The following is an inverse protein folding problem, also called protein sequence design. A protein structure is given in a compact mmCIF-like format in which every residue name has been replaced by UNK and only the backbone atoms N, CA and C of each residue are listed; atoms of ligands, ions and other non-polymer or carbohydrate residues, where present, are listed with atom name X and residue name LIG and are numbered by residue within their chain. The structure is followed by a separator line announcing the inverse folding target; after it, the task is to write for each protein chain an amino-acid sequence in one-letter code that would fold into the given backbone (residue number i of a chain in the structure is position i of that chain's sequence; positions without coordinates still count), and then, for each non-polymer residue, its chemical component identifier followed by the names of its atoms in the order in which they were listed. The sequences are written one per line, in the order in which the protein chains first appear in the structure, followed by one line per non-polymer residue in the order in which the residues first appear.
data_IF_975940584254
#
_entry.id   IF_975940584254
#
_cell.length_a   1.000
_cell.length_b   1.000
_cell.length_c   1.000
_cell.angle_alpha   90.00
_cell.angle_beta   90.00
_cell.angle_gamma   90.00
#
_symmetry.space_group_name_H-M   'P 1'
#
loop_
_entity.id
_entity.type
_entity.pdbx_description
1 polymer ?
#
# COMPACT_ATOMS: atom_id res chain seq x y z
N UNK A 1 -3.97 29.62 19.41
CA UNK A 1 -4.51 28.53 20.28
C UNK A 1 -5.49 28.17 19.31
N UNK A 2 -6.03 29.19 18.80
CA UNK A 2 -7.04 28.61 17.63
C UNK A 2 -6.96 28.10 16.43
N UNK A 3 -5.53 28.46 15.72
CA UNK A 3 -4.90 27.84 14.68
C UNK A 3 -4.82 26.33 14.87
N UNK A 4 -3.77 26.02 15.96
CA UNK A 4 -3.59 24.70 16.64
C UNK A 4 -4.80 24.08 16.83
N UNK A 5 -6.35 24.60 17.08
CA UNK A 5 -7.20 23.62 17.40
C UNK A 5 -7.56 23.34 15.97
N UNK A 6 -7.39 24.22 15.13
CA UNK A 6 -8.25 24.00 13.42
C UNK A 6 -7.19 22.94 13.09
N UNK A 7 -6.29 23.01 12.94
CA UNK A 7 -5.01 21.98 12.56
C UNK A 7 -5.25 20.64 13.27
N UNK A 8 -5.28 20.70 14.89
CA UNK A 8 -5.73 18.99 15.28
C UNK A 8 -6.85 18.84 14.70
N UNK A 9 -8.30 19.54 14.73
CA UNK A 9 -9.64 19.75 14.08
C UNK A 9 -9.42 18.92 12.98
N UNK A 10 -8.81 19.50 11.86
CA UNK A 10 -8.51 18.95 10.28
C UNK A 10 -7.28 18.05 10.23
N UNK A 11 -6.68 17.22 10.89
CA UNK A 11 -6.08 16.12 11.36
C UNK A 11 -6.71 14.38 11.50
N UNK A 12 -7.97 15.16 12.88
CA UNK A 12 -8.40 14.09 13.02
C UNK A 12 -10.19 13.87 12.09
N UNK A 13 -10.05 14.62 11.50
CA UNK A 13 -10.85 14.35 10.37
C UNK A 13 -10.32 13.86 9.34
N UNK A 14 -9.64 13.91 8.38
CA UNK A 14 -8.31 13.45 7.92
C UNK A 14 -8.69 11.61 8.02
N UNK A 15 -8.13 11.53 9.75
CA UNK A 15 -7.78 10.58 10.24
C UNK A 15 -8.98 9.44 10.31
N UNK A 16 -10.40 10.22 10.57
CA UNK A 16 -11.47 9.84 10.43
C UNK A 16 -11.70 9.05 8.90
N UNK A 17 -11.66 10.19 8.14
CA UNK A 17 -12.11 9.47 6.77
C UNK A 17 -11.28 8.48 6.10
N UNK A 18 -9.56 8.60 6.49
CA UNK A 18 -8.90 7.56 6.41
C UNK A 18 -9.30 5.60 7.13
N UNK A 19 -9.85 5.85 8.10
CA UNK A 19 -10.04 4.62 9.06
C UNK A 19 -11.48 3.94 8.68
N UNK A 20 -12.26 5.66 7.73
CA UNK A 20 -13.77 4.93 7.41
C UNK A 20 -13.45 4.49 6.41
N UNK A 21 -12.92 4.53 4.89
CA UNK A 21 -12.45 3.79 4.20
C UNK A 21 -11.68 2.64 4.55
N UNK A 22 -10.69 2.20 5.09
CA UNK A 22 -10.10 1.16 5.64
C UNK A 22 -11.06 0.44 6.08
N UNK A 23 -12.22 0.87 7.55
CA UNK A 23 -12.81 -0.09 7.77
C UNK A 23 -13.73 -0.70 6.67
N UNK A 24 -13.95 0.17 5.85
CA UNK A 24 -15.40 -0.76 4.42
C UNK A 24 -14.33 -1.31 3.73
N UNK A 25 -13.30 -1.14 3.75
CA UNK A 25 -12.60 -2.35 2.80
C UNK A 25 -12.48 -3.50 3.95
N UNK A 26 -12.31 -3.06 4.92
CA UNK A 26 -11.90 -4.53 5.80
C UNK A 26 -13.56 -5.49 6.12
N UNK A 27 -14.55 -4.78 6.13
CA UNK A 27 -15.89 -5.00 6.28
C UNK A 27 -16.21 -6.09 4.76
N UNK A 28 -15.47 -5.55 4.06
CA UNK A 28 -15.95 -5.86 2.83
C UNK A 28 -15.49 -7.31 2.30
N UNK A 29 -13.89 -7.91 2.96
CA UNK A 29 -13.64 -8.73 3.15
C UNK A 29 -14.01 -9.69 4.03
N UNK A 30 -14.68 -10.50 3.05
CA UNK A 30 -15.64 -11.71 3.58
C UNK A 30 -15.33 -13.10 4.33
N UNK A 31 -14.01 -13.28 4.52
CA UNK A 31 -13.41 -14.59 4.43
C UNK A 31 -12.43 -14.56 5.87
N UNK A 32 -13.02 -13.42 6.28
CA UNK A 32 -12.17 -13.08 7.85
C UNK A 32 -12.75 -13.57 9.65
N UNK A 33 -12.38 -14.60 9.85
CA UNK A 33 -12.62 -14.86 10.80
C UNK A 33 -12.66 -14.21 12.21
N UNK A 34 -13.94 -14.53 12.97
CA UNK A 34 -13.97 -13.15 14.21
C UNK A 34 -13.03 -13.12 15.02
N UNK A 35 -12.09 -13.91 15.43
CA UNK A 35 -11.07 -13.69 15.75
C UNK A 35 -9.64 -12.29 15.45
N UNK A 36 -9.29 -12.55 14.01
CA UNK A 36 -9.14 -11.66 13.23
C UNK A 36 -9.59 -10.13 13.07
N UNK A 37 -11.08 -9.99 12.91
CA UNK A 37 -11.75 -9.08 12.89
C UNK A 37 -11.48 -7.74 13.71
N UNK A 38 -10.52 -8.44 15.37
CA UNK A 38 -10.69 -7.58 16.07
C UNK A 38 -8.91 -6.81 15.93
N UNK A 39 -8.25 -7.74 15.66
CA UNK A 39 -7.04 -7.23 15.43
C UNK A 39 -6.52 -6.33 14.53
N UNK A 40 -7.64 -6.79 13.17
CA UNK A 40 -7.33 -5.59 12.30
C UNK A 40 -8.00 -4.19 12.39
N UNK A 41 -8.66 -4.31 13.48
CA UNK A 41 -9.36 -2.68 14.18
C UNK A 41 -8.64 -2.61 14.95
N UNK A 42 -7.59 -2.80 15.80
CA UNK A 42 -6.35 -2.19 16.47
C UNK A 42 -5.39 -1.72 15.21
N UNK A 43 -5.06 -2.52 14.23
CA UNK A 43 -3.88 -2.13 13.70
C UNK A 43 -4.48 -0.92 12.62
N UNK A 44 -6.20 -1.01 12.25
CA UNK A 44 -6.56 0.54 11.88
C UNK A 44 -6.91 1.30 12.42
N UNK A 45 -7.04 1.39 14.02
CA UNK A 45 -5.87 2.64 15.12
C UNK A 45 -4.92 2.79 15.26
N UNK A 46 -4.06 2.19 15.49
CA UNK A 46 -2.47 2.00 15.14
C UNK A 46 -2.29 3.03 13.42
N UNK A 47 -2.71 2.23 12.82
CA UNK A 47 -2.23 2.87 11.14
C UNK A 47 -2.73 4.71 11.20
N UNK A 48 -4.03 4.77 11.56
CA UNK A 48 -4.78 6.06 11.64
C UNK A 48 -3.62 7.09 12.73
N UNK A 49 -3.38 6.17 13.93
CA UNK A 49 -2.77 7.10 14.87
C UNK A 49 -0.92 7.50 14.16
N UNK A 50 -0.78 6.05 13.57
CA UNK A 50 0.66 6.72 12.93
C UNK A 50 0.44 7.51 11.29
N UNK A 51 -0.25 7.67 10.76
CA UNK A 51 -0.93 8.15 9.54
C UNK A 51 0.49 8.97 8.88
N UNK A 52 1.16 9.47 9.72
CA UNK A 52 2.70 10.63 9.32
C UNK A 52 3.64 9.82 8.83
N UNK A 53 3.40 8.31 9.77
CA UNK A 53 4.58 7.53 9.04
C UNK A 53 4.02 6.71 8.14
N UNK A 54 2.69 5.92 8.32
CA UNK A 54 2.84 4.89 7.45
C UNK A 54 2.20 5.00 6.33
N UNK A 55 1.74 6.21 5.46
CA UNK A 55 1.70 6.79 4.38
C UNK A 55 2.93 6.73 3.47
N UNK A 56 4.17 7.56 3.98
CA UNK A 56 4.63 7.78 3.28
C UNK A 56 5.67 6.18 3.08
N UNK A 57 5.30 5.38 4.26
CA UNK A 57 6.35 3.42 4.51
C UNK A 57 5.25 3.16 3.19
N UNK A 58 4.24 3.15 3.16
CA UNK A 58 3.35 2.48 1.98
C UNK A 58 3.27 3.04 0.66
N UNK A 59 3.50 4.41 0.84
CA UNK A 59 4.02 4.89 -0.66
C UNK A 59 5.69 4.26 -1.22
N UNK A 60 6.42 4.21 -0.16
CA UNK A 60 8.15 3.39 -0.14
C UNK A 60 7.58 2.06 -0.96
N UNK A 61 6.94 1.28 -0.31
CA UNK A 61 6.53 -0.28 -0.53
C UNK A 61 5.78 -0.23 -1.99
N UNK A 62 4.56 0.75 -2.43
CA UNK A 62 4.25 0.40 -3.56
C UNK A 62 4.87 1.02 -4.38
N UNK A 63 6.08 1.80 -4.30
CA UNK A 63 6.99 2.16 -5.43
C UNK A 63 8.13 1.16 -5.44
N UNK A 64 8.69 0.13 -4.32
CA UNK A 64 9.41 -0.94 -4.48
C UNK A 64 8.46 -1.91 -5.07
N UNK A 65 7.24 -2.04 -5.13
CA UNK A 65 6.33 -3.13 -6.15
C UNK A 65 6.59 -2.69 -7.55
N UNK A 66 5.92 -1.26 -7.62
CA UNK A 66 6.08 -1.02 -8.80
C UNK A 66 7.53 -1.48 -9.74
N UNK A 67 8.36 -0.70 -9.39
CA UNK A 67 9.83 -1.38 -9.72
C UNK A 67 10.19 -2.99 -9.81
N UNK A 68 9.63 -3.80 -8.88
CA UNK A 68 9.97 -5.10 -8.87
C UNK A 68 9.50 -5.77 -9.74
N UNK A 69 8.14 -5.20 -9.90
CA UNK A 69 7.09 -6.19 -11.43
C UNK A 69 7.60 -5.65 -12.65
N UNK A 70 8.27 -4.20 -12.93
CA UNK A 70 8.84 -3.79 -14.37
C UNK A 70 9.84 -4.36 -14.36
N UNK A 71 10.84 -4.75 -13.68
CA UNK A 71 12.09 -5.89 -13.12
C UNK A 71 12.08 -7.02 -14.14
N UNK A 72 10.76 -7.42 -13.43
CA UNK A 72 10.87 -9.03 -13.81
C UNK A 72 9.96 -9.02 -15.43
N UNK A 73 8.96 -8.18 -15.33
CA UNK A 73 8.86 -7.80 -16.95
C UNK A 73 9.85 -7.62 -18.05
N UNK A 74 10.63 -6.83 -17.66
CA UNK A 74 11.81 -6.72 -18.37
C UNK A 74 12.86 -7.88 -18.49
N UNK A 75 12.87 -8.64 -17.76
CA UNK A 75 13.51 -10.23 -17.63
C UNK A 75 12.99 -10.64 -18.53
N UNK A 76 11.31 -10.95 -18.49
CA UNK A 76 10.78 -11.87 -19.46
C UNK A 76 10.55 -11.63 -20.62
N UNK A 77 10.37 -10.40 -21.37
CA UNK A 77 11.00 -9.76 -22.28
C UNK A 77 12.24 -9.68 -22.91
N UNK A 78 13.27 -9.73 -22.62
CA UNK A 78 14.61 -9.92 -22.69
C UNK A 78 14.65 -11.55 -23.03
N UNK A 79 14.30 -12.49 -22.09
CA UNK A 79 14.56 -13.57 -22.27
C UNK A 79 13.34 -14.18 -23.56
N UNK A 80 12.29 -13.78 -24.00
CA UNK A 80 11.28 -13.91 -24.92
C UNK A 80 12.18 -13.46 -26.19
N UNK A 81 13.18 -12.45 -26.08
CA UNK A 81 13.72 -12.10 -27.34
C UNK A 81 14.56 -13.05 -27.64
N UNK A 82 14.10 -14.66 -29.31
CA UNK A 82 14.98 -15.28 -29.18
C UNK A 82 16.34 -15.11 -29.84
N UNK A 83 17.05 -15.57 -28.78
CA UNK A 83 18.27 -15.46 -29.44
C UNK A 83 18.86 -16.10 -30.53
N UNK A 84 18.44 -15.39 -31.74
CA UNK A 84 18.70 -16.09 -33.17
C UNK A 84 20.04 -15.61 -33.79
N UNK A 85 20.74 -14.71 -33.19
CA UNK A 85 21.55 -14.27 -34.09
C UNK A 85 22.94 -14.78 -34.00
N UNK A 86 23.39 -15.45 -32.72
CA UNK A 86 24.88 -16.14 -32.44
C UNK A 86 24.77 -17.77 -33.16
N UNK A 87 23.74 -17.94 -34.22
CA UNK A 87 24.45 -19.30 -34.73
C UNK A 87 24.55 -19.39 -36.31
N UNK A 88 24.98 -18.11 -36.95
CA UNK A 88 25.48 -17.79 -38.59
C UNK A 88 26.77 -17.50 -38.45
N UNK A 89 27.56 -17.02 -37.66
CA UNK A 89 28.37 -16.13 -37.59
C UNK A 89 29.77 -17.70 -37.33
N UNK A 90 29.78 -18.55 -37.54
CA UNK A 90 31.30 -19.45 -38.07
C UNK A 90 31.58 -20.20 -39.35
#
# INVERSE_FOLDING_TARGET
MLIIVLSIIFYLVMAYCFLTEWLDFFIADKDITSEQRSISYVILIIATTFWPVVVPIAYLELLKFNRKHREIFDLIRNTSKPRTYDVYDK
#
